data_IF_008501374896
#
_entry.id   IF_008501374896
#
_cell.length_a   1.000
_cell.length_b   1.000
_cell.length_c   1.000
_cell.angle_alpha   90.00
_cell.angle_beta   90.00
_cell.angle_gamma   90.00
#
_symmetry.space_group_name_H-M   'P 1'
#
loop_
_entity.id
_entity.type
_entity.pdbx_description
1 polymer ?
#
# COMPACT_ATOMS: atom_id res chain seq x y z
N UNK A 1 -3.84 15.07 3.80
CA UNK A 1 -3.74 15.00 2.32
C UNK A 1 -4.42 16.44 1.85
N UNK A 2 -4.34 17.74 1.06
CA UNK A 2 -5.15 18.57 0.77
C UNK A 2 -5.56 18.09 0.08
N UNK A 3 -7.31 18.13 0.07
CA UNK A 3 -8.35 17.53 -0.28
C UNK A 3 -8.64 18.52 -1.85
N UNK A 4 -8.11 19.98 -2.16
CA UNK A 4 -8.71 20.39 -2.88
C UNK A 4 -8.20 20.38 -4.46
N UNK A 5 -7.75 19.36 -4.78
CA UNK A 5 -7.09 19.61 -5.89
C UNK A 5 -7.70 18.24 -7.23
N UNK A 6 -8.76 17.83 -6.46
CA UNK A 6 -9.30 16.99 -7.22
C UNK A 6 -11.25 17.66 -7.69
N UNK A 7 -11.37 18.32 -7.45
CA UNK A 7 -12.47 19.17 -7.59
C UNK A 7 -12.10 20.33 -8.38
N UNK A 8 -12.99 20.25 -9.84
CA UNK A 8 -13.01 20.87 -11.26
C UNK A 8 -13.33 22.52 -10.75
N UNK A 9 -12.44 23.61 -11.20
CA UNK A 9 -12.58 25.04 -10.64
C UNK A 9 -13.74 25.48 -10.80
N UNK A 10 -14.57 25.80 -10.12
CA UNK A 10 -16.04 26.18 -9.77
C UNK A 10 -17.36 25.12 -9.09
N UNK A 11 -16.42 24.29 -9.44
CA UNK A 11 -17.81 23.21 -9.10
C UNK A 11 -17.43 22.83 -7.32
N UNK A 12 -18.74 22.23 -6.92
CA UNK A 12 -18.91 22.21 -5.31
C UNK A 12 -18.62 20.89 -4.94
N UNK A 13 -18.64 20.05 -5.70
CA UNK A 13 -18.29 18.51 -5.58
C UNK A 13 -17.09 17.66 -6.86
N UNK A 14 -16.87 16.67 -6.46
CA UNK A 14 -15.80 16.14 -7.32
C UNK A 14 -16.91 14.53 -7.15
N UNK A 15 -17.25 13.57 -8.10
CA UNK A 15 -18.38 12.49 -8.16
C UNK A 15 -17.67 11.49 -9.22
N UNK A 16 -17.12 10.51 -8.53
CA UNK A 16 -16.53 9.46 -9.44
C UNK A 16 -17.81 8.15 -9.26
N UNK A 17 -18.23 7.33 -10.03
CA UNK A 17 -19.01 6.37 -9.95
C UNK A 17 -18.40 5.13 -11.24
N UNK A 18 -18.69 3.96 -10.53
CA UNK A 18 -17.91 2.98 -11.46
C UNK A 18 -18.59 1.69 -10.87
N UNK A 19 -18.49 0.79 -12.32
CA UNK A 19 -18.70 -0.64 -12.00
C UNK A 19 -17.95 -1.83 -11.99
N UNK A 20 -17.79 -2.62 -10.90
CA UNK A 20 -17.07 -4.11 -11.14
C UNK A 20 -17.56 -5.03 -11.31
N UNK A 21 -17.16 -5.91 -12.35
CA UNK A 21 -17.83 -7.22 -12.75
C UNK A 21 -16.82 -8.38 -12.01
N UNK A 22 -17.59 -9.26 -10.74
CA UNK A 22 -16.91 -10.33 -10.76
C UNK A 22 -17.08 -11.48 -11.32
N UNK A 23 -15.99 -12.23 -10.31
CA UNK A 23 -15.62 -13.88 -11.16
C UNK A 23 -16.87 -14.51 -11.16
N UNK A 24 -17.96 -14.47 -10.45
CA UNK A 24 -19.18 -15.14 -10.36
C UNK A 24 -20.22 -14.07 -10.96
N UNK A 25 -19.78 -12.99 -11.92
CA UNK A 25 -21.14 -12.41 -12.70
C UNK A 25 -21.68 -11.46 -11.69
N UNK A 26 -21.79 -11.39 -10.59
CA UNK A 26 -22.22 -10.03 -10.05
C UNK A 26 -21.64 -8.70 -10.39
N UNK A 27 -22.51 -7.57 -10.55
CA UNK A 27 -21.71 -6.56 -11.01
C UNK A 27 -21.82 -5.95 -9.21
N UNK A 28 -21.00 -5.05 -8.98
CA UNK A 28 -20.92 -4.26 -8.17
C UNK A 28 -21.10 -2.94 -7.87
N UNK A 29 -22.09 -1.61 -7.82
CA UNK A 29 -21.77 -0.53 -8.37
C UNK A 29 -20.90 0.47 -6.93
N UNK A 30 -19.96 1.34 -7.39
CA UNK A 30 -19.23 1.78 -6.35
C UNK A 30 -19.23 3.41 -6.95
N UNK A 31 -19.94 4.11 -5.74
CA UNK A 31 -19.63 5.82 -5.82
C UNK A 31 -19.08 6.38 -4.91
N UNK A 32 -17.96 7.34 -5.26
CA UNK A 32 -16.95 8.24 -4.10
C UNK A 32 -17.14 9.99 -4.47
N UNK A 33 -17.81 10.23 -3.86
CA UNK A 33 -18.50 11.50 -3.80
C UNK A 33 -17.59 12.26 -2.61
N UNK A 34 -16.90 13.93 -2.97
CA UNK A 34 -15.78 14.62 -2.20
C UNK A 34 -16.41 16.35 -2.28
N UNK A 35 -17.34 16.32 -1.38
CA UNK A 35 -17.48 18.03 -1.02
C UNK A 35 -16.11 18.88 -0.78
N UNK A 36 -16.16 20.18 -0.97
CA UNK A 36 -15.78 21.31 -0.66
C UNK A 36 -15.12 21.45 0.63
N UNK A 37 -16.26 21.15 1.45
CA UNK A 37 -16.15 21.62 2.89
C UNK A 37 -15.16 20.12 3.19
N UNK A 38 -14.53 18.83 2.62
CA UNK A 38 -14.01 18.09 2.70
C UNK A 38 -14.61 16.57 3.02
N UNK A 39 -16.30 16.43 3.53
CA UNK A 39 -17.53 15.72 3.28
C UNK A 39 -17.09 14.66 2.33
N UNK A 40 -17.23 13.13 2.63
CA UNK A 40 -16.97 12.24 2.11
C UNK A 40 -17.77 11.18 1.73
N UNK A 41 -18.75 10.86 0.80
CA UNK A 41 -19.55 10.48 0.57
C UNK A 41 -19.31 8.91 0.23
N UNK A 42 -19.60 7.98 0.18
CA UNK A 42 -19.00 6.75 -0.55
C UNK A 42 -20.25 5.76 -0.41
N UNK A 43 -21.00 5.14 -1.93
CA UNK A 43 -22.04 4.32 -1.85
C UNK A 43 -21.42 3.08 -2.54
N UNK A 44 -21.73 1.92 -1.99
CA UNK A 44 -21.96 0.76 -2.61
C UNK A 44 -22.86 -0.37 -2.45
N UNK A 45 -23.57 -0.57 -4.05
CA UNK A 45 -24.71 -1.22 -4.24
C UNK A 45 -26.08 -0.32 -4.27
N UNK A 46 -25.55 1.27 -4.26
CA UNK A 46 -26.53 2.31 -3.67
C UNK A 46 -27.10 2.70 -2.50
N UNK A 47 -25.97 1.73 -1.44
CA UNK A 47 -26.47 1.87 0.49
C UNK A 47 -24.74 2.96 0.69
N UNK A 48 -25.40 3.69 1.53
CA UNK A 48 -24.32 4.35 2.01
C UNK A 48 -23.09 3.84 2.75
N UNK A 49 -22.14 3.62 2.82
CA UNK A 49 -21.34 3.08 3.57
C UNK A 49 -20.39 3.84 4.46
N UNK A 50 -19.82 3.59 5.70
CA UNK A 50 -19.50 4.57 6.44
C UNK A 50 -17.60 5.11 6.60
N UNK A 51 -17.07 4.10 5.55
CA UNK A 51 -15.44 3.60 5.84
C UNK A 51 -15.12 3.43 4.98
N UNK A 52 -13.52 4.38 4.08
CA UNK A 52 -13.06 4.05 3.00
C UNK A 52 -12.35 2.98 3.38
N UNK A 53 -12.25 2.17 4.40
CA UNK A 53 -12.24 0.81 4.39
C UNK A 53 -12.81 -0.06 3.14
N UNK A 54 -14.33 -0.43 3.63
CA UNK A 54 -14.95 -0.54 2.82
C UNK A 54 -14.65 -0.86 1.08
N UNK A 55 -14.61 0.51 0.77
CA UNK A 55 -14.22 0.61 -0.65
C UNK A 55 -12.90 0.10 -1.19
N UNK A 56 -11.89 0.14 -0.05
CA UNK A 56 -10.51 -0.24 -0.35
C UNK A 56 -10.73 -2.03 -0.73
N UNK A 57 -11.31 -2.67 0.54
CA UNK A 57 -11.72 -4.11 0.52
C UNK A 57 -12.40 -3.92 -1.25
N UNK A 58 -13.74 -3.94 -1.22
CA UNK A 58 -14.08 -3.66 -2.49
C UNK A 58 -13.53 -3.87 -3.78
N UNK A 59 -13.14 -2.84 -3.97
CA UNK A 59 -11.78 -2.27 -5.24
C UNK A 59 -10.22 -2.24 -4.53
N UNK A 60 -9.02 -3.63 -4.66
CA UNK A 60 -8.04 -3.72 -4.28
C UNK A 60 -7.21 -2.89 -5.47
N UNK A 61 -6.57 -1.95 -5.19
CA UNK A 61 -6.05 -0.96 -6.51
C UNK A 61 -4.10 -1.00 -5.97
N UNK A 62 -3.38 -1.22 -7.45
CA UNK A 62 -1.94 -1.34 -7.03
C UNK A 62 -1.58 -0.52 -8.35
N UNK A 63 -1.37 0.87 -7.56
CA UNK A 63 -1.04 2.06 -8.09
C UNK A 63 0.83 2.28 -8.35
N UNK A 64 1.33 2.34 -9.65
CA UNK A 64 2.63 2.61 -10.19
C UNK A 64 2.80 3.75 -10.51
N UNK A 65 3.40 4.63 -9.90
CA UNK A 65 3.12 5.96 -10.76
C UNK A 65 4.61 7.01 -10.26
N UNK A 66 5.07 7.87 -10.68
CA UNK A 66 6.11 8.73 -10.59
C UNK A 66 6.59 8.95 -9.19
N UNK A 67 5.40 9.06 -8.13
CA UNK A 67 5.35 9.20 -6.86
C UNK A 67 6.24 7.61 -6.47
N UNK A 68 5.62 6.18 -6.84
CA UNK A 68 6.05 5.05 -6.39
C UNK A 68 7.48 4.84 -5.79
N UNK A 69 8.37 5.10 -6.22
CA UNK A 69 10.04 4.96 -5.51
C UNK A 69 10.37 5.74 -4.47
N UNK A 70 9.40 6.72 -3.93
CA UNK A 70 9.36 6.88 -2.17
C UNK A 70 9.09 5.69 -1.50
N UNK A 71 8.46 4.76 -2.20
CA UNK A 71 8.23 3.55 -0.85
C UNK A 71 10.07 2.86 -0.95
N UNK A 72 10.97 3.17 -1.56
CA UNK A 72 12.28 3.32 -1.46
C UNK A 72 13.49 3.87 -0.51
N UNK A 73 13.06 5.37 -0.46
CA UNK A 73 14.20 6.95 -0.90
C UNK A 73 13.14 7.04 0.28
N UNK A 74 11.97 7.10 0.75
CA UNK A 74 11.34 7.60 1.49
C UNK A 74 11.40 7.11 3.23
N UNK A 75 10.26 8.54 4.00
CA UNK A 75 10.09 8.01 5.74
C UNK A 75 10.09 5.99 5.52
N UNK A 76 10.07 6.03 6.80
CA UNK A 76 9.34 4.28 6.96
C UNK A 76 7.63 4.79 7.46
N UNK A 77 7.25 5.40 7.43
CA UNK A 77 5.69 5.39 7.34
C UNK A 77 5.23 4.77 5.68
N UNK A 78 5.68 5.27 4.59
CA UNK A 78 5.58 4.74 3.32
C UNK A 78 5.74 2.72 3.13
N UNK A 79 6.98 2.31 3.54
CA UNK A 79 7.13 1.19 4.08
C UNK A 79 5.74 0.58 4.56
N UNK A 80 5.77 1.06 5.86
CA UNK A 80 4.76 0.34 6.87
C UNK A 80 3.28 0.64 6.06
N UNK A 81 2.80 1.82 5.59
CA UNK A 81 1.55 1.45 4.44
C UNK A 81 1.68 0.73 3.33
N UNK A 82 2.73 0.54 2.73
CA UNK A 82 2.79 -0.83 1.86
C UNK A 82 2.55 -2.31 2.35
N UNK A 83 3.10 -2.48 3.61
CA UNK A 83 2.94 -3.54 4.46
C UNK A 83 1.52 -4.02 4.94
N UNK A 84 0.83 -2.08 5.82
CA UNK A 84 -0.31 -2.44 5.93
C UNK A 84 -1.76 -2.75 5.21
N UNK A 85 -1.63 -2.23 3.80
CA UNK A 85 -2.19 -2.57 3.05
C UNK A 85 -2.09 -3.93 2.59
N UNK A 86 -1.24 -4.61 2.39
CA UNK A 86 -1.16 -6.09 2.02
C UNK A 86 -1.97 -6.63 3.14
N UNK A 87 -0.99 -6.61 4.37
CA UNK A 87 -1.98 -7.43 5.29
C UNK A 87 -3.85 -7.05 5.46
N UNK A 88 -3.85 -5.71 5.03
CA UNK A 88 -5.42 -5.52 5.08
C UNK A 88 -6.23 -6.10 3.88
N UNK A 89 -5.54 -6.79 3.09
CA UNK A 89 -6.61 -7.54 1.91
C UNK A 89 -6.59 -8.94 2.12
N UNK A 90 -5.21 -9.40 2.59
CA UNK A 90 -5.24 -11.08 2.93
C UNK A 90 -5.78 -11.13 4.41
N UNK A 91 -5.73 -10.45 5.42
CA UNK A 91 -6.26 -10.60 7.06
C UNK A 91 -7.29 -10.11 7.45
N UNK A 92 -8.52 -10.19 7.42
CA UNK A 92 -9.23 -9.78 7.47
C UNK A 92 -9.74 -8.98 8.96
N UNK A 93 -9.00 -9.85 10.34
CA UNK A 93 -8.83 -9.26 11.52
C UNK A 93 -8.13 -7.72 11.69
N UNK A 94 -6.86 -7.75 10.98
CA UNK A 94 -6.23 -6.91 10.76
C UNK A 94 -7.10 -5.20 11.10
N UNK A 95 -7.95 -5.16 10.45
CA UNK A 95 -8.79 -3.49 10.66
C UNK A 95 -8.90 -3.42 11.73
N UNK A 96 -9.38 -4.38 12.62
CA UNK A 96 -10.20 -4.41 14.30
C UNK A 96 -9.03 -4.44 14.99
N UNK A 97 -7.61 -4.87 14.89
CA UNK A 97 -6.58 -4.56 15.28
C UNK A 97 -5.73 -3.31 15.47
N UNK A 98 -5.68 -2.85 13.99
CA UNK A 98 -5.43 -1.70 13.72
C UNK A 98 -5.58 -0.69 14.32
N UNK A 99 -7.11 -0.60 14.18
CA UNK A 99 -7.56 0.33 14.98
C UNK A 99 -7.59 0.57 16.40
N UNK A 100 -7.34 -0.75 16.95
CA UNK A 100 -7.26 -0.64 18.73
C UNK A 100 -6.05 -0.23 19.08
N UNK A 101 -4.70 -0.75 17.98
CA UNK A 101 -3.27 -0.39 18.31
C UNK A 101 -3.15 1.55 17.81
N UNK A 102 -4.03 2.21 16.93
CA UNK A 102 -4.33 3.39 16.79
C UNK A 102 -5.04 4.65 17.64
N UNK A 103 -5.99 3.92 18.39
CA UNK A 103 -6.46 4.47 19.80
C UNK A 103 -5.48 3.99 20.79
N UNK A 104 -4.93 2.98 21.27
CA UNK A 104 -4.23 2.62 22.13
C UNK A 104 -2.95 3.64 22.25
N UNK A 105 -2.18 3.53 21.42
CA UNK A 105 -1.06 4.33 20.92
C UNK A 105 -1.73 6.20 20.97
N UNK A 106 -2.42 6.34 20.23
CA UNK A 106 -3.07 8.33 20.72
C UNK A 106 -3.11 8.35 22.19
N UNK A 107 -4.33 8.16 22.90
CA UNK A 107 -4.45 7.55 23.63
C UNK A 107 -3.13 7.78 25.02
N UNK A 108 -2.17 6.49 25.05
CA UNK A 108 -0.56 6.55 25.42
C UNK A 108 -0.03 8.11 25.22
N UNK A 109 0.50 8.16 24.27
CA UNK A 109 0.83 9.92 23.66
C UNK A 109 0.12 11.19 24.36
N UNK A 110 -1.25 11.07 24.34
CA UNK A 110 -1.67 12.08 25.14
C UNK A 110 -1.70 12.20 26.29
N UNK A 111 -1.51 11.09 27.01
CA UNK A 111 -0.89 10.87 28.61
C UNK A 111 0.20 11.47 28.80
N UNK A 112 1.47 10.84 27.84
CA UNK A 112 2.65 11.17 28.04
C UNK A 112 3.15 12.90 27.78
N UNK A 113 1.94 13.34 27.43
CA UNK A 113 2.30 14.95 26.70
C UNK A 113 1.58 15.95 28.23
N UNK A 114 0.44 15.38 28.47
CA UNK A 114 -0.39 15.87 29.68
C UNK A 114 -0.58 15.76 30.75
N UNK A 115 -0.31 14.11 31.19
CA UNK A 115 -0.35 13.78 32.10
C UNK A 115 -1.68 13.22 33.14
N UNK A 116 -2.36 13.01 32.31
CA UNK A 116 -3.85 13.25 32.44
C UNK A 116 -4.87 12.05 32.75
N UNK A 117 -4.09 11.02 32.98
CA UNK A 117 -4.48 9.50 32.85
C UNK A 117 -4.27 9.16 34.77
N UNK A 118 -5.36 8.39 35.22
CA UNK A 118 -4.86 8.25 36.84
C UNK A 118 -4.32 6.46 36.20
N UNK A 119 -3.64 5.89 36.93
CA UNK A 119 -2.80 5.03 37.43
C UNK A 119 -3.42 3.49 36.13
N UNK A 120 -4.54 3.46 36.84
CA UNK A 120 -5.69 2.29 35.87
C UNK A 120 -5.35 2.52 34.61
N UNK A 121 -5.79 3.55 34.13
CA UNK A 121 -6.35 3.78 32.99
C UNK A 121 -4.68 3.87 31.82
N UNK A 122 -3.65 4.36 32.75
CA UNK A 122 -2.45 4.24 32.18
C UNK A 122 -1.98 2.28 31.84
N UNK A 123 -2.33 2.09 33.08
CA UNK A 123 -1.92 0.36 32.99
C UNK A 123 -3.16 -0.29 31.97
N UNK A 124 -4.16 -0.03 31.81
CA UNK A 124 -5.29 -0.36 30.61
C UNK A 124 -4.58 -0.12 29.32
N UNK A 125 -4.43 1.31 28.82
CA UNK A 125 -3.78 1.11 27.92
C UNK A 125 -2.67 0.62 26.96
N UNK A 126 -1.78 0.57 28.09
CA UNK A 126 -0.37 0.13 28.28
C UNK A 126 -0.65 -1.77 27.34
N UNK A 127 -1.34 -2.23 28.51
CA UNK A 127 -1.98 -3.84 28.14
C UNK A 127 -2.28 -3.45 26.84
N UNK A 128 -3.72 -2.66 26.17
CA UNK A 128 -4.21 -2.86 25.41
C UNK A 128 -3.35 -2.35 24.12
N UNK A 129 -2.39 -1.36 24.33
CA UNK A 129 -0.85 -1.49 23.08
C UNK A 129 -0.44 -2.33 23.01
N UNK A 130 0.20 -3.26 24.04
CA UNK A 130 0.49 -4.10 24.09
C UNK A 130 0.20 -5.58 22.77
N UNK A 131 -0.72 -5.91 24.02
CA UNK A 131 -2.27 -6.83 23.13
C UNK A 131 -2.04 -6.60 21.47
N UNK A 132 -2.32 -5.40 20.94
CA UNK A 132 -2.90 -5.10 20.05
C UNK A 132 -1.25 -4.61 18.77
N UNK A 133 -0.41 -4.16 19.29
CA UNK A 133 1.09 -4.43 19.00
C UNK A 133 1.71 -6.05 18.44
N UNK A 134 1.09 -6.66 19.22
CA UNK A 134 1.81 -8.39 19.01
C UNK A 134 0.87 -8.95 18.08
N UNK A 135 -0.18 -8.94 18.39
CA UNK A 135 -1.37 -9.00 16.66
C UNK A 135 -1.28 -8.22 15.65
N UNK A 136 -1.12 -6.93 15.31
CA UNK A 136 -0.33 -6.30 13.93
C UNK A 136 0.95 -7.22 13.66
N UNK A 137 2.11 -7.07 14.59
CA UNK A 137 3.62 -7.63 14.17
C UNK A 137 3.27 -9.06 13.99
N UNK A 138 2.52 -10.39 14.24
CA UNK A 138 1.99 -11.70 13.78
C UNK A 138 1.44 -11.50 12.11
N UNK A 139 0.53 -10.59 12.33
CA UNK A 139 0.07 -10.77 11.48
C UNK A 139 0.92 -9.94 9.83
N UNK A 140 1.96 -9.08 10.09
CA UNK A 140 2.69 -8.48 9.68
C UNK A 140 3.91 -9.31 9.07
N UNK A 141 4.12 -10.24 10.34
CA UNK A 141 5.32 -11.13 10.18
C UNK A 141 4.54 -12.45 9.19
N UNK A 142 3.68 -12.80 9.00
CA UNK A 142 3.25 -13.59 8.17
C UNK A 142 3.41 -13.48 6.85
N UNK A 143 2.43 -11.82 6.72
CA UNK A 143 2.74 -11.56 5.47
C UNK A 143 3.54 -11.32 4.76
N UNK A 144 4.73 -10.57 5.40
CA UNK A 144 6.33 -11.03 4.97
C UNK A 144 6.82 -11.96 4.47
N UNK A 145 6.31 -13.09 4.92
CA UNK A 145 7.12 -14.85 4.95
C UNK A 145 6.43 -15.08 4.09
N UNK A 146 4.96 -14.39 3.29
CA UNK A 146 4.36 -15.46 2.09
C UNK A 146 5.17 -14.34 1.27
N UNK A 147 5.17 -12.95 1.16
CA UNK A 147 5.88 -12.17 0.28
C UNK A 147 6.94 -12.54 -0.60
N UNK A 148 7.81 -12.79 0.77
CA UNK A 148 9.20 -12.84 0.19
C UNK A 148 9.70 -14.15 -1.05
N UNK A 149 9.27 -14.80 -1.25
CA UNK A 149 9.42 -15.96 -2.40
C UNK A 149 8.71 -14.90 -3.62
N UNK A 150 7.26 -14.56 -3.21
CA UNK A 150 6.89 -13.93 -4.52
C UNK A 150 7.83 -12.69 -5.23
N UNK A 151 8.30 -11.84 -4.33
CA UNK A 151 8.73 -10.82 -4.46
C UNK A 151 10.34 -10.78 -5.14
N UNK A 152 10.63 -12.12 -4.68
CA UNK A 152 12.25 -12.74 -5.07
C UNK A 152 11.82 -13.16 -7.11
N UNK A 153 11.02 -13.94 -6.67
CA UNK A 153 10.79 -14.29 -8.34
C UNK A 153 10.37 -13.24 -9.24
N UNK A 154 9.63 -11.95 -9.05
CA UNK A 154 9.12 -10.85 -9.30
C UNK A 154 10.03 -10.16 -9.75
N UNK A 155 11.09 -10.11 -9.11
CA UNK A 155 12.10 -9.27 -9.07
C UNK A 155 13.06 -10.22 -10.23
N UNK A 156 13.64 -11.20 -10.02
CA UNK A 156 14.02 -11.77 -10.90
C UNK A 156 13.28 -11.89 -12.45
N UNK A 157 12.11 -11.94 -12.66
CA UNK A 157 11.70 -11.22 -13.93
C UNK A 157 11.57 -10.10 -14.93
N UNK A 158 12.49 -8.95 -13.84
CA UNK A 158 12.84 -7.84 -14.27
C UNK A 158 13.83 -7.94 -14.06
N UNK A 159 15.14 -7.76 -12.91
CA UNK A 159 16.34 -7.54 -13.09
C UNK A 159 16.87 -8.73 -11.86
N UNK A 160 17.91 -8.91 -12.44
CA UNK A 160 18.88 -10.17 -11.03
C UNK A 160 19.66 -8.94 -10.52
N UNK A 161 19.37 -9.65 -9.28
CA UNK A 161 19.76 -8.76 -7.93
C UNK A 161 20.11 -10.03 -7.05
N UNK A 162 20.80 -10.89 -6.79
CA UNK A 162 20.88 -11.84 -5.91
C UNK A 162 21.28 -11.66 -5.09
N UNK A 163 21.97 -10.48 -4.25
CA UNK A 163 22.51 -9.99 -2.99
C UNK A 163 20.61 -9.02 -2.16
N UNK A 164 19.87 -8.47 -2.88
CA UNK A 164 18.85 -7.68 -2.38
C UNK A 164 18.13 -8.85 -1.52
N UNK A 165 18.67 -8.10 0.09
CA UNK A 165 17.49 -9.19 0.94
C UNK A 165 16.69 -8.11 1.37
N UNK A 166 15.23 -8.70 1.38
CA UNK A 166 13.85 -7.90 2.41
C UNK A 166 13.98 -8.87 3.63
N UNK A 167 13.96 -7.49 4.52
CA UNK A 167 13.86 -8.33 6.32
C UNK A 167 12.79 -6.69 6.72
N UNK A 168 11.83 -7.73 7.58
CA UNK A 168 10.62 -6.89 8.57
C UNK A 168 11.56 -6.53 9.89
N UNK A 169 11.33 -5.04 10.42
CA UNK A 169 11.95 -4.94 11.49
C UNK A 169 10.37 -4.49 12.12
N UNK A 170 10.00 -5.22 13.78
CA UNK A 170 8.83 -5.03 14.63
C UNK A 170 8.34 -3.60 14.72
N UNK A 171 9.57 -3.02 15.18
CA UNK A 171 9.54 -1.78 16.03
C UNK A 171 10.24 -1.29 17.22
N UNK A 172 10.67 -2.77 17.64
CA UNK A 172 11.27 -3.19 18.97
C UNK A 172 12.08 -4.59 19.13
N UNK A 173 12.32 -4.56 20.14
CA UNK A 173 13.22 -5.59 20.79
C UNK A 173 13.05 -7.13 20.32
N UNK A 174 13.45 -7.83 19.54
CA UNK A 174 12.92 -9.14 19.35
C UNK A 174 12.97 -10.10 20.33
N UNK A 175 13.59 -9.59 21.12
CA UNK A 175 14.31 -10.70 22.84
C UNK A 175 12.92 -10.30 23.90
N UNK A 176 12.39 -9.27 23.79
CA UNK A 176 12.03 -8.49 24.71
C UNK A 176 10.43 -8.66 24.40
N UNK A 177 9.59 -8.88 25.35
CA UNK A 177 7.94 -8.62 25.30
C UNK A 177 7.73 -6.38 25.23
N UNK A 178 6.60 -6.59 24.10
CA UNK A 178 6.47 -4.61 24.53
C UNK A 178 6.18 -4.29 25.65
N UNK A 179 5.64 -4.73 26.72
CA UNK A 179 5.04 -3.98 27.87
C UNK A 179 6.90 -3.95 29.24
N UNK A 180 7.28 -4.40 28.94
CA UNK A 180 8.74 -4.53 29.26
C UNK A 180 9.38 -3.47 28.95
N UNK A 181 9.04 -3.40 27.52
CA UNK A 181 9.97 -1.83 26.83
C UNK A 181 9.68 -0.65 27.36
N UNK A 182 7.77 -0.67 27.17
CA UNK A 182 7.20 0.05 27.25
C UNK A 182 7.37 0.85 29.25
N UNK A 183 7.16 -0.50 29.73
CA UNK A 183 7.63 0.30 31.73
C UNK A 183 9.02 0.71 31.48
N UNK A 184 9.86 -0.07 31.15
CA UNK A 184 11.62 0.44 30.87
C UNK A 184 12.02 1.85 30.30
N UNK A 185 10.70 2.14 29.29
CA UNK A 185 11.37 3.21 27.99
C UNK A 185 10.21 4.59 29.33
N UNK A 186 9.35 4.30 29.91
CA UNK A 186 8.10 5.20 30.56
C UNK A 186 8.87 6.50 31.14
N UNK A 187 9.70 6.66 31.67
CA UNK A 187 10.18 8.21 31.70
C UNK A 187 10.72 8.57 30.47
N UNK A 188 11.75 7.89 29.81
CA UNK A 188 12.35 8.37 28.69
C UNK A 188 10.88 9.17 27.41
N UNK A 189 9.88 8.25 27.69
CA UNK A 189 8.65 8.32 26.48
C UNK A 189 7.72 9.17 27.26
N UNK A 190 7.83 9.99 28.80
CA UNK A 190 7.26 11.14 29.21
C UNK A 190 8.09 12.47 28.34
N UNK A 191 9.38 12.49 28.73
CA UNK A 191 10.42 13.33 28.44
C UNK A 191 10.19 13.71 26.72
N UNK A 192 10.15 13.01 26.22
CA UNK A 192 9.93 12.97 24.45
C UNK A 192 8.35 13.13 24.24
N UNK A 193 7.48 13.10 25.39
CA UNK A 193 6.30 13.32 25.01
C UNK A 193 5.34 12.46 24.08
N UNK A 194 6.09 11.40 23.31
CA UNK A 194 5.63 9.88 22.39
C UNK A 194 6.49 8.50 22.55
N UNK A 195 5.49 7.90 22.82
CA UNK A 195 5.97 6.43 22.31
C UNK A 195 7.32 6.03 21.26
N UNK A 196 7.99 5.32 22.31
CA UNK A 196 9.49 4.72 21.26
C UNK A 196 9.33 3.81 20.94
N UNK A 197 8.43 2.82 21.22
CA UNK A 197 8.60 1.51 20.78
C UNK A 197 7.21 0.85 20.38
N UNK A 198 7.02 -0.20 19.52
CA UNK A 198 6.04 -0.42 19.00
C UNK A 198 5.75 -0.47 17.42
N UNK A 199 4.73 -1.07 16.76
CA UNK A 199 4.29 -1.14 15.37
C UNK A 199 4.80 -0.18 14.80
N UNK A 200 4.30 1.46 15.45
CA UNK A 200 4.86 2.78 14.57
C UNK A 200 5.89 2.92 14.33
N UNK A 201 7.20 2.07 14.89
CA UNK A 201 8.43 2.26 14.50
C UNK A 201 9.01 0.92 13.72
N UNK A 202 7.88 0.10 13.13
CA UNK A 202 8.11 -0.94 12.24
C UNK A 202 8.65 -0.27 11.19
N UNK A 203 9.41 -1.25 10.03
CA UNK A 203 9.83 -0.72 9.29
C UNK A 203 9.86 -2.29 8.09
N UNK A 204 10.26 -2.01 6.67
CA UNK A 204 10.49 -2.66 5.70
C UNK A 204 11.69 -2.65 5.44
N UNK A 205 12.84 -3.45 5.43
CA UNK A 205 13.90 -2.82 5.35
C UNK A 205 14.37 -3.91 3.71
N UNK A 206 15.27 -2.80 2.82
CA UNK A 206 16.08 -3.33 1.39
C UNK A 206 17.34 -3.45 2.04
N UNK A 207 18.18 -3.90 2.11
CA UNK A 207 19.46 -4.31 1.93
C UNK A 207 20.34 -5.25 0.82
N UNK A 208 21.20 -4.21 0.46
CA UNK A 208 22.19 -5.43 0.14
C UNK A 208 23.92 -5.60 0.47
N UNK A 209 24.26 -6.22 1.00
CA UNK A 209 24.66 -7.26 1.92
C UNK A 209 24.74 -5.94 3.14
N UNK A 210 25.41 -5.06 3.89
CA UNK A 210 25.46 -4.46 5.07
C UNK A 210 25.02 -2.98 5.12
N UNK A 211 24.89 -2.76 3.64
CA UNK A 211 23.92 -1.26 3.57
C UNK A 211 22.41 -1.62 2.68
N UNK A 212 21.71 0.04 2.97
CA UNK A 212 20.21 -0.23 2.47
C UNK A 212 20.19 0.47 1.06
N UNK A 213 19.96 -0.58 0.53
CA UNK A 213 19.51 -0.92 -1.09
C UNK A 213 19.25 0.53 -2.34
N UNK A 214 18.90 1.14 -0.93
CA UNK A 214 18.84 2.59 -1.66
C UNK A 214 19.90 3.38 -2.13
N UNK A 215 21.16 2.90 -0.72
CA UNK A 215 22.05 4.09 -1.06
C UNK A 215 23.38 3.17 -1.85
N UNK A 216 23.27 1.83 -2.53
CA UNK A 216 23.69 1.20 -3.27
C UNK A 216 22.97 0.82 -5.02
N UNK A 217 21.89 1.00 -4.81
CA UNK A 217 21.20 0.59 -6.21
C UNK A 217 21.14 1.78 -7.18
N UNK A 218 20.98 1.86 -8.48
CA UNK A 218 21.07 3.35 -9.53
C UNK A 218 19.30 3.10 -9.61
N UNK A 219 19.10 4.12 -9.85
CA UNK A 219 17.59 5.06 -10.30
C UNK A 219 16.93 3.83 -11.02
N UNK A 220 17.18 3.94 -12.15
CA UNK A 220 16.17 2.68 -12.68
C UNK A 220 16.14 1.40 -12.10
N UNK A 221 17.27 0.75 -11.06
CA UNK A 221 16.96 -0.50 -10.44
C UNK A 221 16.30 -0.24 -9.18
N UNK A 222 16.29 0.71 -8.69
CA UNK A 222 15.47 1.02 -7.53
C UNK A 222 14.11 1.37 -8.09
N UNK A 223 13.50 1.43 -9.09
CA UNK A 223 11.98 1.52 -10.13
C UNK A 223 11.93 0.08 -10.30
N UNK A 224 12.56 -0.52 -10.46
CA UNK A 224 12.09 -2.13 -11.06
C UNK A 224 11.88 -2.93 -9.67
N UNK A 225 12.72 -2.28 -8.31
CA UNK A 225 12.17 -3.26 -7.08
C UNK A 225 11.29 -2.74 -6.60
N UNK A 226 11.13 -1.12 -6.80
CA UNK A 226 9.50 -0.82 -6.23
C UNK A 226 8.49 -1.38 -6.74
N UNK A 227 8.89 -1.99 -8.73
CA UNK A 227 7.77 -2.38 -9.60
C UNK A 227 7.35 -3.87 -9.10
N UNK A 228 8.21 -4.51 -8.44
CA UNK A 228 8.51 -6.02 -8.14
C UNK A 228 8.02 -6.07 -6.95
N UNK A 229 7.56 -5.13 -5.82
CA UNK A 229 7.40 -5.16 -4.78
C UNK A 229 5.89 -5.05 -4.89
N UNK A 230 5.23 -3.87 -5.61
CA UNK A 230 3.97 -3.89 -6.00
C UNK A 230 3.37 -4.85 -6.47
N UNK A 231 3.85 -5.52 -7.73
CA UNK A 231 3.11 -6.62 -8.43
C UNK A 231 3.55 -7.76 -7.51
N UNK A 232 4.54 -8.14 -6.79
CA UNK A 232 4.24 -9.03 -6.48
C UNK A 232 3.17 -9.02 -4.96
N UNK A 233 3.13 -7.81 -4.31
CA UNK A 233 1.58 -7.55 -3.10
C UNK A 233 0.30 -7.75 -4.21
N UNK A 234 0.36 -7.69 -5.35
CA UNK A 234 -1.36 -7.45 -6.05
C UNK A 234 -1.04 -9.38 -6.32
N UNK A 235 -0.10 -9.95 -6.71
CA UNK A 235 -0.31 -11.41 -6.98
C UNK A 235 -0.57 -12.17 -5.43
N UNK A 236 0.43 -12.20 -4.67
CA UNK A 236 0.16 -12.60 -3.69
C UNK A 236 -1.47 -12.20 -2.32
N UNK A 237 -2.28 -10.80 -3.43
CA UNK A 237 -3.59 -10.59 -2.91
C UNK A 237 -4.67 -11.77 -4.24
N UNK A 238 -3.88 -11.88 -5.36
CA UNK A 238 -4.78 -12.08 -6.59
C UNK A 238 -5.15 -14.16 -6.61
N UNK A 239 -3.84 -14.90 -5.43
CA UNK A 239 -4.23 -16.10 -4.63
C UNK A 239 -5.25 -15.84 -3.84
N UNK A 240 -5.36 -15.17 -3.01
CA UNK A 240 -6.57 -15.10 -2.36
C UNK A 240 -7.54 -14.20 -2.51
N UNK A 241 -7.65 -13.52 -3.38
CA UNK A 241 -8.97 -12.75 -3.84
C UNK A 241 -9.45 -13.32 -5.73
N UNK A 242 -8.71 -14.01 -5.57
CA UNK A 242 -9.23 -15.02 -7.47
C UNK A 242 -8.94 -13.98 -8.30
N UNK A 243 -7.83 -12.71 -8.29
CA UNK A 243 -7.06 -11.98 -9.71
C UNK A 243 -8.35 -10.53 -9.70
N UNK A 244 -8.59 -10.33 -8.19
CA UNK A 244 -9.53 -8.99 -8.42
C UNK A 244 -8.55 -7.71 -8.11
N UNK A 245 -7.31 -7.88 -8.03
CA UNK A 245 -6.40 -6.07 -8.03
C UNK A 245 -6.60 -5.81 -9.61
N UNK A 246 -6.70 -4.88 -9.51
CA UNK A 246 -6.62 -3.76 -10.84
C UNK A 246 -5.08 -3.09 -10.48
N UNK A 247 -4.43 -3.05 -11.75
CA UNK A 247 -3.69 -2.53 -11.61
C UNK A 247 -3.37 -0.93 -12.21
N UNK A 248 -2.99 -0.10 -11.98
CA UNK A 248 -3.10 1.61 -12.59
C UNK A 248 -1.17 1.95 -12.43
N UNK A 249 -0.72 1.99 -13.86
CA UNK A 249 0.19 2.30 -14.37
C UNK A 249 0.47 3.30 -15.21
N UNK A 250 1.09 4.39 -14.12
CA UNK A 250 1.11 5.67 -14.88
C UNK A 250 2.39 5.99 -15.43
N UNK A 251 2.14 6.42 -16.43
CA UNK A 251 3.52 7.32 -17.67
C UNK A 251 4.33 5.86 -17.96
N UNK A 252 4.20 4.68 -18.42
CA UNK A 252 4.98 3.65 -18.07
C UNK A 252 6.66 3.84 -19.34
N UNK A 253 6.48 4.53 -20.31
CA UNK A 253 7.88 3.97 -20.98
C UNK A 253 8.60 5.35 -20.66
N UNK A 254 8.22 6.47 -19.37
CA UNK A 254 9.28 7.69 -19.06
C UNK A 254 9.86 6.80 -17.44
N UNK A 255 8.94 6.00 -17.35
CA UNK A 255 10.04 5.04 -15.97
C UNK A 255 11.04 4.54 -16.18
N UNK A 256 10.56 3.62 -17.63
CA UNK A 256 11.96 2.26 -17.48
C UNK A 256 11.68 2.14 -19.35
N UNK A 257 13.29 1.62 -19.20
CA UNK A 257 14.02 1.95 -20.72
C UNK A 257 13.71 0.20 -21.52
N UNK A 258 13.38 0.47 -22.66
CA UNK A 258 12.50 -0.84 -23.43
C UNK A 258 12.87 -2.53 -22.75
N UNK A 259 14.03 -2.72 -22.44
CA UNK A 259 14.30 -4.34 -22.27
C UNK A 259 13.34 -4.06 -20.93
N UNK A 260 13.48 -3.51 -19.64
CA UNK A 260 12.52 -3.79 -18.85
C UNK A 260 11.15 -3.16 -18.42
N UNK A 261 10.67 -2.48 -19.74
CA UNK A 261 9.27 -2.16 -19.89
C UNK A 261 8.57 -3.86 -20.81
N UNK A 262 9.21 -4.17 -21.74
CA UNK A 262 9.12 -5.14 -22.04
C UNK A 262 8.92 -6.43 -20.78
N UNK A 263 9.88 -6.61 -20.20
CA UNK A 263 9.85 -7.74 -18.80
C UNK A 263 8.31 -7.57 -18.03
N UNK A 264 8.04 -6.13 -17.88
CA UNK A 264 7.27 -5.48 -16.95
C UNK A 264 5.95 -6.07 -17.67
N UNK A 265 5.56 -5.64 -19.18
CA UNK A 265 4.79 -6.30 -20.00
C UNK A 265 4.62 -7.64 -19.76
N UNK A 266 5.03 -8.29 -19.71
CA UNK A 266 4.99 -9.90 -20.13
C UNK A 266 4.66 -10.61 -18.48
N UNK A 267 5.04 -9.54 -17.73
CA UNK A 267 4.89 -10.32 -15.93
C UNK A 267 3.21 -9.34 -15.70
N UNK A 268 2.60 -8.58 -16.43
CA UNK A 268 1.70 -8.06 -16.52
C UNK A 268 0.33 -8.92 -16.94
N UNK A 269 0.77 -9.32 -18.40
CA UNK A 269 0.14 -10.33 -18.95
C UNK A 269 -0.14 -12.22 -17.78
N UNK A 270 0.76 -12.51 -17.53
CA UNK A 270 0.75 -13.28 -16.62
C UNK A 270 -0.13 -12.99 -15.35
N UNK A 271 -0.04 -12.27 -14.86
CA UNK A 271 -1.02 -11.79 -13.73
C UNK A 271 -2.50 -12.03 -14.21
N UNK A 272 -3.19 -12.63 -15.50
CA UNK A 272 -4.18 -12.21 -15.51
C UNK A 272 -4.79 -11.29 -15.01
N UNK A 273 -5.16 -9.98 -14.59
CA UNK A 273 -5.58 -8.58 -14.19
C UNK A 273 -5.75 -7.67 -15.37
N UNK A 274 -6.84 -6.95 -14.84
CA UNK A 274 -7.31 -5.45 -15.53
C UNK A 274 -6.04 -4.62 -15.55
N UNK A 275 -5.29 -3.93 -16.52
CA UNK A 275 -4.31 -2.96 -16.02
C UNK A 275 -4.75 -2.11 -17.10
N UNK A 276 -4.87 -0.72 -16.38
CA UNK A 276 -4.97 0.55 -16.80
C UNK A 276 -3.53 1.34 -17.01
N UNK A 277 -2.82 1.41 -18.37
CA UNK A 277 -1.47 2.12 -18.61
C UNK A 277 -1.57 3.85 -18.88
N UNK A 278 -0.94 4.80 -18.47
CA UNK A 278 -1.01 5.57 -19.53
C UNK A 278 0.51 5.81 -19.86
N UNK A 279 0.49 6.46 -21.33
CA UNK A 279 1.23 6.89 -22.04
C UNK A 279 1.38 7.73 -22.81
N UNK A 280 2.93 8.84 -23.15
CA UNK A 280 2.52 10.14 -24.19
C UNK A 280 2.59 9.32 -25.84
N UNK A 281 4.01 8.13 -25.76
CA UNK A 281 4.50 7.40 -27.34
C UNK A 281 3.09 5.70 -27.29
N UNK A 282 2.52 6.03 -28.20
CA UNK A 282 1.76 4.70 -28.48
C UNK A 282 2.59 3.40 -28.90
N UNK A 283 3.77 3.72 -29.79
CA UNK A 283 4.13 2.58 -30.56
C UNK A 283 5.44 2.06 -29.86
N UNK A 284 5.40 2.93 -28.37
CA UNK A 284 6.71 2.16 -27.45
C UNK A 284 6.22 0.62 -26.38
N UNK A 285 4.39 1.11 -26.38
CA UNK A 285 3.37 0.09 -25.78
C UNK A 285 3.38 -1.22 -26.80
N UNK A 286 2.83 -0.75 -27.75
CA UNK A 286 2.35 -1.67 -29.18
C UNK A 286 3.24 -3.38 -28.81
N UNK A 287 4.15 -2.49 -28.87
CA UNK A 287 5.73 -3.82 -28.83
C UNK A 287 5.57 -4.61 -27.71
N UNK A 288 4.94 -4.44 -26.97
CA UNK A 288 5.04 -4.67 -25.43
C UNK A 288 4.61 -5.71 -25.26
N UNK A 289 3.15 -6.31 -25.72
CA UNK A 289 2.55 -7.25 -25.71
C UNK A 289 2.36 -8.21 -26.63
N UNK A 290 1.44 -9.52 -26.47
CA UNK A 290 1.42 -10.97 -27.24
C UNK A 290 0.23 -10.13 -27.93
N UNK A 291 0.38 -10.55 -29.43
CA UNK A 291 -1.02 -10.65 -30.23
C UNK A 291 -2.61 -11.38 -30.11
N UNK A 292 -2.20 -11.86 -28.75
CA UNK A 292 -3.72 -12.63 -28.32
C UNK A 292 -3.78 -11.84 -27.39
N UNK A 293 -3.34 -11.01 -26.61
CA UNK A 293 -3.57 -9.86 -25.33
C UNK A 293 -4.58 -8.85 -26.37
N UNK A 294 -5.60 -9.20 -25.47
CA UNK A 294 -7.02 -8.10 -25.40
C UNK A 294 -6.37 -6.43 -24.82
N UNK A 295 -5.90 -6.10 -25.79
CA UNK A 295 -5.53 -4.24 -25.82
C UNK A 295 -6.83 -3.06 -26.23
N UNK A 296 -7.19 -2.73 -25.06
CA UNK A 296 -8.43 -1.29 -25.39
C UNK A 296 -7.72 -0.37 -25.13
N UNK A 297 -7.50 0.82 -26.75
CA UNK A 297 -6.66 2.23 -26.54
C UNK A 297 -7.58 3.04 -26.22
N UNK A 298 -7.05 4.03 -25.87
CA UNK A 298 -8.54 5.37 -25.44
C UNK A 298 -7.34 6.67 -25.21
N UNK A 299 -7.63 7.72 -26.33
CA UNK A 299 -7.27 8.69 -26.55
C UNK A 299 -7.89 9.83 -25.58
N UNK A 300 -7.09 10.70 -24.86
CA UNK A 300 -7.89 11.10 -23.77
C UNK A 300 -6.82 12.88 -24.22
N UNK A 301 -8.19 13.78 -24.96
CA UNK A 301 -8.10 15.18 -25.09
C UNK A 301 -8.96 15.87 -23.98
N UNK A 302 -8.29 17.40 -23.68
CA UNK A 302 -9.19 18.58 -23.29
C UNK A 302 -10.71 17.30 -21.99
N UNK A 303 -10.09 16.72 -21.25
CA UNK A 303 -10.71 15.79 -20.28
C UNK A 303 -12.05 14.90 -20.61
N UNK A 304 -11.88 14.97 -21.76
CA UNK A 304 -12.68 13.41 -23.16
C UNK A 304 -11.97 12.00 -22.96
N UNK A 305 -12.57 11.12 -23.05
CA UNK A 305 -11.95 9.89 -23.66
C UNK A 305 -12.71 9.00 -24.20
N UNK A 306 -11.65 9.08 -25.24
CA UNK A 306 -12.47 8.32 -26.83
C UNK A 306 -11.91 6.88 -27.14
N UNK A 307 -12.88 5.74 -27.37
CA UNK A 307 -11.57 4.64 -27.64
C UNK A 307 -11.49 4.73 -29.02
N UNK A 308 -10.31 4.44 -29.46
CA UNK A 308 -9.24 4.26 -30.62
C UNK A 308 -9.31 2.91 -30.87
N UNK A 309 -9.59 2.65 -31.98
CA UNK A 309 -9.85 1.39 -33.09
C UNK A 309 -8.33 0.72 -33.14
#
# INVERSE_FOLDING_TARGET
MRAQPVISHEQSTCTVFGEILFSDRQTHALGISRERNGDLHIRIDGQNIRTAAELAEALPLQLINPDSFRLLEGAPKLRRQFLDWGVFHVEPRFLGAWQRLQQALRQRNSWLRHGKLDNASEAAWNRELASASVEIDTYRKNYIQALKPIFRQTLNALITLDDLQLSYYRGWDKDRSLDEILSVSLERDRLLGHTQAGPQRADLRLRIGNHNAVDILSRGQQKLVVCALRIAQGHLLNEVKQGRCIYLIDDLPSELDSTHRNALCRLLEELRCQVFITCVDLDLLKICWRDDTSVSMFHVEHGRIIQIP
#
